data_IF_621395153065
#
_entry.id   IF_621395153065
#
_cell.length_a   1.000
_cell.length_b   1.000
_cell.length_c   1.000
_cell.angle_alpha   90.00
_cell.angle_beta   90.00
_cell.angle_gamma   90.00
#
_symmetry.space_group_name_H-M   'P 1'
#
loop_
_entity.id
_entity.type
_entity.pdbx_description
1 polymer ?
#
# COMPACT_ATOMS: atom_id res chain seq x y z
N UNK A 1 -39.79 3.50 7.58
CA UNK A 1 -39.47 4.64 6.82
C UNK A 1 -39.43 4.34 5.94
N UNK A 2 -40.28 6.11 5.10
CA UNK A 2 -40.62 5.68 3.68
C UNK A 2 -39.39 5.79 2.64
N UNK A 3 -39.26 5.03 1.85
CA UNK A 3 -37.93 5.17 1.20
C UNK A 3 -37.47 5.90 -0.57
N UNK A 4 -39.01 6.48 -0.08
CA UNK A 4 -39.10 7.84 -1.05
C UNK A 4 -38.69 9.29 -0.43
N UNK A 5 -38.66 9.42 1.05
CA UNK A 5 -38.53 10.44 1.72
C UNK A 5 -37.35 10.97 1.62
N UNK A 6 -37.60 12.54 1.07
CA UNK A 6 -35.88 12.95 1.03
C UNK A 6 -34.73 12.47 2.08
N UNK A 7 -35.48 12.52 3.52
CA UNK A 7 -33.74 12.15 4.21
C UNK A 7 -33.45 10.93 3.76
N UNK A 8 -34.38 10.15 3.28
CA UNK A 8 -33.80 8.72 3.17
C UNK A 8 -32.12 8.76 1.97
N UNK A 9 -32.99 9.82 0.82
CA UNK A 9 -31.99 10.05 -0.28
C UNK A 9 -30.92 10.21 0.40
N UNK A 10 -30.97 11.37 1.11
CA UNK A 10 -29.57 11.88 2.11
C UNK A 10 -29.06 11.48 2.78
N UNK A 11 -29.47 10.46 3.47
CA UNK A 11 -28.84 9.18 4.36
C UNK A 11 -27.85 8.46 3.33
N UNK A 12 -28.70 7.95 1.99
CA UNK A 12 -28.15 7.20 1.61
C UNK A 12 -27.00 7.84 0.59
N UNK A 13 -27.20 8.82 0.39
CA UNK A 13 -25.74 9.56 -0.23
C UNK A 13 -24.74 9.79 0.48
N UNK A 14 -24.69 10.57 2.13
CA UNK A 14 -23.82 10.38 3.11
C UNK A 14 -23.12 9.00 3.07
N UNK A 15 -23.72 7.97 3.27
CA UNK A 15 -23.41 6.59 3.14
C UNK A 15 -22.64 6.32 1.97
N UNK A 16 -22.99 7.09 0.33
CA UNK A 16 -22.38 6.04 0.16
C UNK A 16 -20.83 7.10 -0.31
N UNK A 17 -21.20 8.45 0.00
CA UNK A 17 -19.41 9.15 0.18
C UNK A 17 -18.72 8.73 1.40
N UNK A 18 -18.96 8.35 2.65
CA UNK A 18 -17.93 7.86 3.64
C UNK A 18 -17.37 6.62 3.06
N UNK A 19 -18.83 5.67 2.55
CA UNK A 19 -18.20 3.92 2.34
C UNK A 19 -17.29 4.06 0.72
N UNK A 20 -17.32 5.30 0.03
CA UNK A 20 -16.75 5.79 -1.49
C UNK A 20 -15.15 5.83 -0.66
N UNK A 21 -14.68 6.88 0.10
CA UNK A 21 -13.88 7.67 1.28
C UNK A 21 -12.95 6.33 1.56
N UNK A 22 -13.92 5.91 2.54
CA UNK A 22 -13.32 4.55 3.20
C UNK A 22 -12.51 3.41 2.17
N UNK A 23 -13.15 3.08 1.55
CA UNK A 23 -12.67 1.86 0.21
C UNK A 23 -11.71 2.40 -0.54
N UNK A 24 -11.57 3.64 -0.77
CA UNK A 24 -10.22 4.06 -1.00
C UNK A 24 -9.07 4.17 -0.67
N UNK A 25 -9.18 4.69 0.69
CA UNK A 25 -8.42 4.61 1.45
C UNK A 25 -7.64 3.18 1.97
N UNK A 26 -8.90 2.42 2.30
CA UNK A 26 -8.19 0.60 2.56
C UNK A 26 -7.66 0.14 1.35
N UNK A 27 -8.04 -0.25 0.13
CA UNK A 27 -8.04 -0.59 -1.08
C UNK A 27 -6.59 -0.07 -1.43
N UNK A 28 -5.78 1.22 -1.20
CA UNK A 28 -4.54 1.58 -1.49
C UNK A 28 -3.58 1.49 -0.31
N UNK A 29 -4.37 0.97 0.82
CA UNK A 29 -3.30 0.91 1.79
C UNK A 29 -3.14 1.68 2.95
N UNK A 30 -3.85 2.72 3.24
CA UNK A 30 -3.79 3.37 4.49
C UNK A 30 -4.00 2.43 5.60
N UNK A 31 -3.50 3.05 6.79
CA UNK A 31 -3.88 2.42 7.96
C UNK A 31 -5.70 2.59 8.77
N UNK A 32 -5.82 1.58 9.47
CA UNK A 32 -7.10 1.63 9.90
C UNK A 32 -7.61 2.92 10.92
N UNK A 33 -6.83 3.13 11.67
CA UNK A 33 -7.33 4.38 12.31
C UNK A 33 -7.58 5.57 10.82
N UNK A 34 -7.02 5.85 10.35
CA UNK A 34 -7.01 6.81 9.21
C UNK A 34 -8.29 6.70 8.62
N UNK A 35 -8.39 5.45 7.92
CA UNK A 35 -9.84 5.32 7.66
C UNK A 35 -11.54 5.90 8.67
N UNK A 36 -11.10 4.96 9.88
CA UNK A 36 -12.04 5.26 10.60
C UNK A 36 -12.56 6.83 11.03
N UNK A 37 -11.38 7.64 11.01
CA UNK A 37 -11.22 8.70 11.72
C UNK A 37 -11.50 9.95 10.20
N UNK A 38 -11.12 9.49 8.87
CA UNK A 38 -11.94 9.78 7.81
C UNK A 38 -13.73 9.78 8.10
N UNK A 39 -13.68 8.89 7.87
CA UNK A 39 -15.39 7.88 8.05
C UNK A 39 -16.11 8.96 9.32
N UNK A 40 -15.67 8.95 10.74
CA UNK A 40 -16.47 9.81 11.88
C UNK A 40 -15.97 11.36 11.55
N UNK A 41 -15.60 11.40 10.98
CA UNK A 41 -15.21 13.12 10.69
C UNK A 41 -15.98 14.10 9.86
N UNK A 42 -15.84 12.39 8.17
CA UNK A 42 -17.63 13.24 7.61
C UNK A 42 -18.83 13.05 7.99
N UNK A 43 -19.19 12.14 8.58
CA UNK A 43 -20.37 11.85 9.48
C UNK A 43 -20.89 12.89 10.37
N UNK A 44 -20.08 13.05 11.41
CA UNK A 44 -20.08 14.09 12.42
C UNK A 44 -20.03 15.92 11.74
N UNK A 45 -19.56 15.93 11.22
CA UNK A 45 -20.02 17.24 10.26
C UNK A 45 -21.39 17.10 9.02
N UNK A 46 -21.14 16.44 9.05
CA UNK A 46 -23.28 15.90 8.33
C UNK A 46 -24.24 16.31 9.44
N UNK A 47 -23.58 16.10 10.38
CA UNK A 47 -24.68 16.07 11.86
C UNK A 47 -25.14 14.81 12.51
N UNK A 48 -23.73 14.02 11.94
CA UNK A 48 -24.53 12.37 12.62
C UNK A 48 -22.98 12.19 13.67
N UNK A 49 -23.30 12.90 14.81
CA UNK A 49 -22.60 12.22 15.76
C UNK A 49 -22.07 10.86 16.40
N UNK A 50 -23.03 10.38 16.10
CA UNK A 50 -22.88 8.50 16.62
C UNK A 50 -23.31 7.60 15.76
N UNK A 51 -22.54 8.09 14.74
CA UNK A 51 -21.88 7.37 13.53
C UNK A 51 -20.99 6.25 14.06
N UNK A 52 -21.09 5.20 13.51
CA UNK A 52 -19.95 4.00 14.25
C UNK A 52 -19.77 4.05 13.01
N UNK A 53 -18.10 2.86 12.67
CA UNK A 53 -17.37 2.79 11.82
C UNK A 53 -16.78 1.68 12.61
N UNK A 54 -16.05 0.09 11.21
CA UNK A 54 -15.61 -0.94 12.08
C UNK A 54 -14.89 -0.98 10.65
N UNK A 55 -13.21 -1.21 10.16
CA UNK A 55 -12.57 -1.27 9.50
C UNK A 55 -11.57 -2.44 10.09
N UNK A 56 -11.68 -3.46 9.16
CA UNK A 56 -10.67 -4.52 9.07
C UNK A 56 -10.34 -4.57 7.80
N UNK A 57 -8.64 -5.19 7.45
CA UNK A 57 -8.49 -5.35 5.79
C UNK A 57 -9.39 -6.02 5.26
N UNK A 58 -9.93 -6.36 5.45
CA UNK A 58 -11.25 -7.38 4.66
C UNK A 58 -12.48 -6.76 4.69
N UNK A 59 -12.63 -5.91 5.43
CA UNK A 59 -14.41 -5.44 6.10
C UNK A 59 -14.49 -3.82 6.04
N UNK A 60 -15.35 -2.94 5.22
CA UNK A 60 -15.64 -2.16 6.37
C UNK A 60 -17.13 -2.09 6.43
N UNK A 61 -17.22 -1.65 7.90
CA UNK A 61 -18.50 -1.40 7.89
C UNK A 61 -19.15 -0.07 8.46
N UNK A 62 -20.42 0.27 8.17
CA UNK A 62 -20.51 1.96 8.46
C UNK A 62 -21.93 2.06 9.55
N UNK A 63 -22.38 2.57 9.88
CA UNK A 63 -23.46 2.99 10.50
C UNK A 63 -23.79 4.44 10.93
N UNK A 64 -25.18 5.19 10.32
CA UNK A 64 -24.77 7.02 10.56
C UNK A 64 -25.49 6.90 11.97
N UNK A 65 -26.35 6.19 12.61
CA UNK A 65 -27.02 6.05 13.38
C UNK A 65 -27.60 4.79 14.19
N UNK A 66 -28.11 4.61 15.35
CA UNK A 66 -28.43 3.64 16.01
C UNK A 66 -29.16 2.74 15.40
N UNK A 67 -30.53 3.58 14.91
CA UNK A 67 -31.61 2.67 13.75
C UNK A 67 -31.47 2.56 12.64
N UNK A 68 -30.51 3.19 11.70
CA UNK A 68 -30.08 2.78 10.55
C UNK A 68 -29.31 1.62 10.35
N UNK A 69 -29.96 1.41 9.41
CA UNK A 69 -28.89 -0.26 8.75
C UNK A 69 -27.50 0.31 8.18
N UNK A 70 -26.83 -1.26 9.00
CA UNK A 70 -25.20 -0.84 8.69
C UNK A 70 -24.83 -1.25 7.22
N UNK A 71 -23.91 -0.46 6.40
CA UNK A 71 -23.30 -0.76 5.61
C UNK A 71 -22.07 -1.39 5.44
N UNK A 72 -22.31 -2.47 4.70
CA UNK A 72 -20.92 -3.35 4.89
C UNK A 72 -20.61 -3.51 3.10
N UNK A 73 -19.01 -3.52 3.51
CA UNK A 73 -18.24 -3.40 1.79
C UNK A 73 -16.94 -4.24 2.04
N UNK A 74 -17.12 -5.36 0.97
CA UNK A 74 -16.06 -6.48 1.18
C UNK A 74 -15.09 -5.73 0.64
N UNK A 75 -13.30 -5.83 0.88
CA UNK A 75 -12.08 -5.54 0.22
C UNK A 75 -11.78 -6.89 -0.15
N UNK A 76 -11.49 -7.11 -1.45
CA UNK A 76 -10.62 -8.08 -2.33
C UNK A 76 -9.35 -7.72 -2.75
N UNK A 77 -9.28 -6.79 -3.22
CA UNK A 77 -7.53 -6.61 -3.43
C UNK A 77 -7.01 -5.39 -2.70
N UNK A 78 -5.92 -4.94 -2.86
CA UNK A 78 -5.29 -3.46 -1.81
C UNK A 78 -3.63 -3.31 -2.82
N UNK A 79 -3.36 -2.34 -3.16
CA UNK A 79 -2.11 -1.70 -3.07
C UNK A 79 -2.07 -0.64 -2.94
N UNK A 80 -0.92 -0.65 -2.51
CA UNK A 80 -0.34 0.87 -2.37
C UNK A 80 -0.72 1.98 -2.73
N UNK A 81 -1.27 2.79 -2.71
CA UNK A 81 -1.13 3.87 -3.89
C UNK A 81 -1.35 5.19 -2.77
N UNK A 82 -0.19 6.26 -2.53
CA UNK A 82 0.03 6.97 -1.33
C UNK A 82 -0.91 8.64 -2.26
N UNK A 83 -0.94 8.42 -3.81
CA UNK A 83 -1.95 9.37 -4.54
C UNK A 83 -3.60 9.24 -4.46
N UNK A 84 -3.56 8.21 -4.38
CA UNK A 84 -5.46 8.17 -4.29
C UNK A 84 -5.49 8.20 -2.62
N UNK A 85 -5.00 8.21 -1.53
CA UNK A 85 -4.58 8.39 -0.09
C UNK A 85 -4.87 9.69 -0.12
N UNK A 86 -3.85 10.56 -0.67
CA UNK A 86 -3.66 12.18 -0.50
C UNK A 86 -5.08 12.86 -0.78
N UNK A 87 -5.41 12.14 -2.36
CA UNK A 87 -6.84 12.72 -3.00
C UNK A 87 -7.56 12.52 -1.96
N UNK A 88 -7.93 11.25 -1.57
CA UNK A 88 -9.48 11.00 -0.90
C UNK A 88 -9.34 11.57 0.76
N UNK A 89 -7.88 11.96 1.09
CA UNK A 89 -8.39 12.66 2.64
C UNK A 89 -8.45 14.13 2.04
N UNK A 90 -7.76 14.78 0.70
CA UNK A 90 -8.50 16.65 0.45
C UNK A 90 -9.99 16.25 0.28
N UNK A 91 -10.31 15.44 -0.54
CA UNK A 91 -11.87 15.86 -0.63
C UNK A 91 -12.69 15.61 0.84
N UNK A 92 -12.45 14.82 1.44
CA UNK A 92 -12.89 14.44 2.81
C UNK A 92 -12.77 15.64 3.98
N UNK A 93 -11.36 16.36 3.82
CA UNK A 93 -11.46 17.49 4.21
C UNK A 93 -12.22 18.51 3.48
N UNK A 94 -12.36 18.67 2.20
CA UNK A 94 -13.23 19.90 1.21
C UNK A 94 -14.57 19.96 2.02
N UNK A 95 -14.80 18.51 2.04
CA UNK A 95 -16.37 18.25 2.95
C UNK A 95 -16.62 19.27 4.26
N UNK A 96 -15.52 18.80 5.22
CA UNK A 96 -15.05 19.43 6.65
C UNK A 96 -15.45 20.61 6.44
N UNK A 97 -14.80 21.07 5.23
CA UNK A 97 -14.59 23.09 5.36
C UNK A 97 -16.09 23.63 4.38
N UNK A 98 -16.85 22.57 4.12
CA UNK A 98 -17.85 23.18 3.17
C UNK A 98 -17.28 23.48 2.16
N UNK A 99 -16.31 23.43 1.40
CA UNK A 99 -15.86 24.25 0.28
C UNK A 99 -16.65 22.64 -1.38
N UNK A 100 -17.14 21.58 -0.60
CA UNK A 100 -17.94 21.22 -1.67
C UNK A 100 -19.10 20.54 -1.72
N UNK A 101 -20.18 20.84 -2.17
CA UNK A 101 -21.25 19.66 -2.05
C UNK A 101 -21.21 18.08 -1.76
N UNK A 102 -22.31 17.22 -1.13
CA UNK A 102 -21.81 16.02 -1.21
C UNK A 102 -22.20 15.22 -2.64
N UNK A 103 -23.03 16.12 -3.32
CA UNK A 103 -22.91 15.09 -4.56
C UNK A 103 -21.81 15.18 -5.73
N UNK A 104 -21.34 16.60 -5.44
CA UNK A 104 -19.67 16.63 -6.05
C UNK A 104 -18.33 15.93 -5.80
N UNK A 105 -18.51 15.78 -3.72
CA UNK A 105 -17.47 15.06 -3.51
C UNK A 105 -17.60 13.13 -3.67
N UNK A 106 -18.90 13.18 -4.15
CA UNK A 106 -19.07 11.46 -4.66
C UNK A 106 -18.52 11.22 -5.93
N UNK A 107 -19.36 12.73 -6.76
CA UNK A 107 -18.31 12.51 -8.34
C UNK A 107 -16.98 12.30 -8.37
N UNK A 108 -16.21 12.99 -7.70
CA UNK A 108 -14.66 13.57 -7.38
C UNK A 108 -14.11 12.24 -6.84
N UNK A 109 -15.19 11.64 -5.88
CA UNK A 109 -14.68 10.28 -5.15
C UNK A 109 -14.58 8.92 -6.02
N UNK A 110 -15.37 8.76 -7.11
CA UNK A 110 -15.46 7.71 -8.23
C UNK A 110 -14.30 7.74 -9.26
N UNK A 111 -14.40 9.24 -9.48
CA UNK A 111 -13.46 9.79 -10.60
C UNK A 111 -12.41 9.13 -10.02
N UNK A 112 -11.61 9.14 -8.73
CA UNK A 112 -10.20 8.85 -8.40
C UNK A 112 -10.32 7.35 -8.18
N UNK A 113 -11.84 6.74 -7.70
CA UNK A 113 -11.92 5.23 -7.51
C UNK A 113 -11.52 4.45 -9.26
N UNK A 114 -12.04 4.96 -10.43
CA UNK A 114 -11.57 4.52 -11.81
C UNK A 114 -10.27 4.86 -11.95
N UNK A 115 -9.89 5.72 -11.28
CA UNK A 115 -8.57 5.90 -11.76
C UNK A 115 -7.56 4.93 -12.78
N UNK A 116 -7.00 4.98 -13.08
CA UNK A 116 -5.87 3.65 -13.44
C UNK A 116 -4.35 4.25 -12.84
N UNK A 117 -3.42 3.23 -12.20
CA UNK A 117 -1.98 3.68 -12.00
C UNK A 117 -1.45 3.78 -12.96
N UNK A 118 -1.09 4.98 -13.47
CA UNK A 118 -0.18 5.21 -14.93
C UNK A 118 1.18 4.71 -14.01
N UNK A 119 1.41 3.18 -14.21
CA UNK A 119 2.66 3.00 -13.97
C UNK A 119 3.75 2.49 -14.89
N UNK A 120 4.46 3.26 -15.54
CA UNK A 120 5.03 2.82 -16.53
C UNK A 120 6.28 2.19 -16.10
N UNK A 121 6.42 1.29 -16.76
CA UNK A 121 7.94 -0.28 -15.82
C UNK A 121 8.98 0.49 -15.82
N UNK A 122 9.22 1.24 -17.06
CA UNK A 122 10.72 1.65 -17.01
C UNK A 122 10.74 2.83 -15.90
N UNK A 123 9.69 3.84 -15.37
CA UNK A 123 9.80 4.50 -14.17
C UNK A 123 10.28 3.86 -12.66
N UNK A 124 9.19 2.87 -12.95
CA UNK A 124 9.11 1.94 -11.89
C UNK A 124 10.77 0.93 -11.96
N UNK A 125 11.65 0.67 -12.96
CA UNK A 125 12.76 0.37 -12.70
C UNK A 125 13.94 1.35 -12.12
N UNK A 126 13.06 2.59 -12.61
CA UNK A 126 14.53 3.74 -12.60
C UNK A 126 14.98 4.15 -11.36
N UNK A 127 13.40 4.36 -10.62
CA UNK A 127 13.19 4.41 -9.00
C UNK A 127 13.49 3.38 -8.67
N UNK A 128 13.54 2.52 -8.56
CA UNK A 128 14.38 1.21 -7.86
C UNK A 128 16.00 0.98 -8.05
N UNK A 129 16.55 1.37 -9.24
CA UNK A 129 17.96 1.61 -9.19
C UNK A 129 18.49 2.79 -8.24
N UNK A 130 17.25 4.05 -8.54
CA UNK A 130 17.82 5.39 -7.43
C UNK A 130 18.01 4.55 -5.52
N UNK A 131 17.15 3.82 -5.63
CA UNK A 131 16.64 3.41 -4.24
C UNK A 131 18.05 2.93 -3.73
N UNK A 132 18.22 1.47 -4.69
CA UNK A 132 19.44 0.61 -4.44
C UNK A 132 20.31 1.10 -4.45
N UNK A 133 20.96 2.62 -5.10
CA UNK A 133 22.33 3.54 -5.16
C UNK A 133 22.18 4.07 -3.86
N UNK A 134 20.65 4.68 -3.11
CA UNK A 134 20.84 5.61 -2.16
C UNK A 134 21.25 4.46 -0.79
N UNK A 135 20.99 3.17 -0.85
CA UNK A 135 20.82 2.89 -0.06
C UNK A 135 22.70 1.98 0.34
N UNK A 136 22.71 2.03 -0.79
CA UNK A 136 24.70 1.71 -1.35
C UNK A 136 25.56 2.44 -0.51
N UNK A 137 24.94 3.65 -0.45
CA UNK A 137 26.12 4.63 -0.17
C UNK A 137 25.53 5.10 1.43
N UNK A 138 24.41 4.52 1.94
CA UNK A 138 23.60 4.70 3.61
C UNK A 138 25.03 3.65 3.83
N UNK A 139 25.05 2.57 3.30
CA UNK A 139 25.81 1.39 3.94
C UNK A 139 27.17 1.25 3.96
N UNK A 140 27.66 2.13 3.51
CA UNK A 140 28.80 2.92 3.15
C UNK A 140 29.74 2.08 2.19
N UNK A 141 29.19 1.24 1.55
CA UNK A 141 29.16 0.99 -0.07
C UNK A 141 29.96 1.37 -0.81
N UNK A 142 30.99 0.87 -1.69
CA UNK A 142 32.11 1.23 -2.59
C UNK A 142 31.17 1.96 -3.79
N UNK A 143 32.16 2.72 -4.03
CA UNK A 143 31.58 3.56 -5.53
C UNK A 143 31.62 2.40 -6.82
N UNK A 144 32.47 1.28 -6.74
CA UNK A 144 32.82 0.21 -7.59
C UNK A 144 31.30 -0.62 -7.84
N UNK A 145 31.02 -0.77 -6.47
CA UNK A 145 29.92 -1.88 -6.15
C UNK A 145 28.51 -0.82 -6.89
N UNK A 146 28.27 0.26 -7.42
CA UNK A 146 27.15 1.11 -8.19
C UNK A 146 26.30 0.47 -8.82
N UNK A 147 27.46 0.11 -10.19
CA UNK A 147 26.72 -0.35 -11.16
C UNK A 147 26.32 -1.87 -11.14
N UNK A 148 26.63 -2.84 -10.16
CA UNK A 148 26.43 -3.76 -9.82
C UNK A 148 24.28 -3.96 -8.74
N UNK A 149 24.97 -2.80 -7.61
CA UNK A 149 23.88 -2.55 -7.18
C UNK A 149 22.52 -2.15 -7.67
N UNK A 150 22.64 -0.91 -8.56
CA UNK A 150 21.79 -0.82 -9.76
C UNK A 150 21.05 -1.83 -10.60
N UNK A 151 21.79 -2.62 -11.35
CA UNK A 151 21.44 -3.51 -11.96
C UNK A 151 20.16 -4.71 -11.42
N UNK A 152 21.12 -5.09 -10.03
CA UNK A 152 20.61 -6.13 -9.79
C UNK A 152 19.31 -5.55 -9.11
N UNK A 153 19.29 -4.50 -8.25
CA UNK A 153 18.02 -3.93 -8.03
C UNK A 153 16.98 -3.50 -8.83
N UNK A 154 17.35 -2.93 -9.80
CA UNK A 154 16.41 -2.43 -10.94
C UNK A 154 15.67 -3.56 -11.50
N UNK A 155 16.48 -4.67 -12.05
CA UNK A 155 16.14 -6.19 -12.73
C UNK A 155 15.13 -7.15 -11.93
N UNK A 156 15.69 -6.58 -10.58
CA UNK A 156 15.18 -7.78 -9.33
C UNK A 156 13.96 -6.90 -9.31
N UNK A 157 13.72 -6.00 -9.08
CA UNK A 157 12.41 -5.28 -8.87
C UNK A 157 11.52 -5.30 -10.39
N UNK A 158 12.15 -4.91 -11.12
CA UNK A 158 10.95 -5.39 -12.31
C UNK A 158 10.32 -6.87 -12.58
N UNK A 159 10.80 -7.44 -12.39
CA UNK A 159 10.94 -9.37 -12.58
C UNK A 159 10.19 -9.06 -11.35
N UNK A 160 10.02 -8.43 -10.26
CA UNK A 160 8.95 -8.77 -9.19
C UNK A 160 7.64 -8.42 -9.38
N UNK A 161 7.54 -7.15 -9.69
CA UNK A 161 6.42 -6.41 -10.66
C UNK A 161 5.86 -6.80 -11.65
N UNK A 162 6.28 -7.55 -12.84
CA UNK A 162 6.31 -7.57 -13.80
C UNK A 162 5.26 -9.15 -13.25
N UNK A 163 5.56 -9.95 -12.28
CA UNK A 163 5.44 -11.21 -11.51
C UNK A 163 4.18 -10.90 -10.86
N UNK A 164 4.22 -9.94 -10.13
CA UNK A 164 3.31 -9.75 -9.26
C UNK A 164 1.47 -9.25 -9.94
N UNK A 165 1.84 -8.45 -11.05
CA UNK A 165 1.05 -8.43 -12.53
C UNK A 165 0.36 -9.54 -12.30
N UNK A 166 0.92 -10.56 -12.47
CA UNK A 166 0.58 -11.81 -13.24
C UNK A 166 -0.27 -12.89 -12.90
N UNK A 167 0.59 -12.93 -11.71
CA UNK A 167 0.38 -14.11 -10.68
C UNK A 167 -0.71 -13.74 -8.99
N UNK A 168 -0.70 -12.78 -9.13
CA UNK A 168 -1.67 -11.97 -8.30
C UNK A 168 -1.50 -13.04 -7.06
N UNK A 169 -0.19 -13.79 -7.17
CA UNK A 169 0.13 -13.99 -5.19
C UNK A 169 1.07 -13.73 -4.69
N UNK A 170 1.14 -13.86 -3.19
CA UNK A 170 1.91 -13.83 -2.51
C UNK A 170 3.34 -14.24 -2.44
N UNK A 171 4.63 -14.03 -2.07
CA UNK A 171 5.61 -14.76 -2.02
C UNK A 171 6.40 -15.27 -3.08
N UNK A 172 5.65 -15.45 -4.24
CA UNK A 172 6.31 -16.33 -5.79
C UNK A 172 7.28 -15.06 -6.16
N UNK A 173 6.29 -13.97 -6.51
CA UNK A 173 7.39 -12.55 -7.12
C UNK A 173 8.33 -12.32 -6.76
N UNK A 174 8.60 -12.12 -5.03
CA UNK A 174 9.77 -11.71 -3.95
C UNK A 174 10.66 -12.45 -4.28
N UNK A 175 9.81 -13.67 -3.84
CA UNK A 175 11.06 -14.67 -4.31
C UNK A 175 12.44 -14.68 -5.11
N UNK A 176 11.42 -14.68 -6.72
CA UNK A 176 11.89 -14.94 -7.70
C UNK A 176 13.08 -13.32 -8.12
N UNK A 177 12.56 -12.45 -7.90
CA UNK A 177 12.75 -10.79 -8.01
C UNK A 177 13.98 -11.05 -7.26
N UNK A 178 14.25 -11.13 -5.94
CA UNK A 178 14.98 -11.23 -4.97
C UNK A 178 16.40 -12.76 -4.93
N UNK A 179 16.10 -13.72 -6.29
CA UNK A 179 16.73 -14.38 -6.75
C UNK A 179 17.59 -14.09 -7.74
N UNK A 180 16.98 -13.12 -8.61
CA UNK A 180 17.64 -12.34 -9.35
C UNK A 180 18.20 -11.49 -9.29
N UNK A 181 18.69 -10.61 -7.72
CA UNK A 181 18.96 -10.30 -7.02
C UNK A 181 20.32 -10.85 -6.78
N UNK A 182 19.94 -11.57 -6.37
CA UNK A 182 21.28 -12.39 -6.04
C UNK A 182 22.40 -13.13 -7.02
N UNK A 183 21.57 -13.17 -7.95
CA UNK A 183 22.46 -13.76 -9.47
C UNK A 183 23.30 -13.04 -9.77
N UNK A 184 22.62 -11.46 -9.82
CA UNK A 184 23.46 -10.38 -10.29
C UNK A 184 24.13 -9.98 -9.33
N UNK A 185 24.46 -9.94 -8.00
CA UNK A 185 25.28 -8.85 -7.35
C UNK A 185 26.09 -10.23 -7.13
N UNK A 186 26.00 -11.60 -7.14
CA UNK A 186 27.18 -12.71 -7.60
C UNK A 186 27.97 -12.50 -8.60
N UNK A 187 27.36 -12.27 -9.43
CA UNK A 187 28.12 -11.99 -11.08
C UNK A 187 28.87 -10.65 -10.61
N UNK A 188 27.88 -9.93 -10.34
CA UNK A 188 28.96 -8.54 -10.75
C UNK A 188 30.38 -8.93 -9.27
N UNK A 189 29.89 -9.21 -8.24
CA UNK A 189 30.90 -8.77 -7.33
C UNK A 189 32.26 -10.49 -7.43
N UNK A 190 31.56 -11.25 -8.23
CA UNK A 190 33.19 -12.25 -9.08
C UNK A 190 33.66 -11.36 -10.19
N UNK A 191 33.22 -10.36 -10.90
CA UNK A 191 34.08 -9.48 -11.88
C UNK A 191 34.40 -8.50 -11.19
N UNK A 192 34.55 -8.16 -9.89
CA UNK A 192 34.65 -7.03 -9.56
C UNK A 192 34.93 -7.25 -7.55
N UNK A 193 35.67 -8.00 -7.59
CA UNK A 193 36.19 -8.80 -6.11
C UNK A 193 36.46 -7.93 -5.04
N UNK A 194 36.28 -6.61 -5.09
CA UNK A 194 36.99 -5.57 -4.03
C UNK A 194 35.71 -5.25 -3.20
N UNK A 195 34.40 -5.45 -3.73
CA UNK A 195 33.40 -5.15 -3.19
C UNK A 195 33.17 -5.87 -2.00
N UNK A 196 32.04 -5.22 -1.74
CA UNK A 196 31.25 -6.55 -0.22
C UNK A 196 29.50 -7.00 -0.99
N UNK A 197 29.72 -8.02 -1.36
CA UNK A 197 28.75 -8.95 -1.93
C UNK A 197 27.41 -8.47 -0.89
N UNK A 198 27.44 -8.29 0.08
CA UNK A 198 26.51 -8.64 1.81
C UNK A 198 25.89 -7.05 1.45
N UNK A 199 26.89 -6.15 1.09
CA UNK A 199 26.18 -4.64 1.54
C UNK A 199 25.73 -4.56 0.10
N UNK A 200 25.93 -5.13 -1.39
CA UNK A 200 25.29 -4.98 -2.60
C UNK A 200 23.97 -5.60 -2.47
N UNK A 201 23.83 -6.78 -1.96
CA UNK A 201 22.66 -7.82 -1.72
C UNK A 201 21.36 -6.29 -1.39
N UNK A 202 22.10 -6.44 0.24
CA UNK A 202 20.93 -5.37 1.34
C UNK A 202 20.77 -3.94 0.36
N UNK A 203 21.36 -3.56 -0.57
CA UNK A 203 21.11 -2.34 -1.18
C UNK A 203 20.38 -2.77 -2.26
N UNK A 204 20.65 -3.77 -3.03
CA UNK A 204 19.63 -4.13 -4.18
C UNK A 204 17.93 -4.81 -4.01
N UNK A 205 17.78 -5.24 -2.35
CA UNK A 205 16.96 -5.93 -2.46
C UNK A 205 15.53 -4.71 -1.28
N UNK A 206 16.26 -3.31 -1.00
CA UNK A 206 15.48 -2.51 -0.44
C UNK A 206 14.25 -1.95 -1.41
N UNK A 207 14.19 -1.66 -2.70
CA UNK A 207 12.82 -1.56 -3.45
C UNK A 207 11.97 -3.02 -3.42
N UNK A 208 11.92 -3.96 -2.99
CA UNK A 208 11.22 -5.26 -2.99
C UNK A 208 10.53 -4.98 -1.20
N UNK A 209 11.18 -4.50 -0.50
CA UNK A 209 11.03 -4.47 1.01
C UNK A 209 9.63 -4.32 1.62
N UNK A 210 8.69 -4.68 2.09
CA UNK A 210 8.00 -4.25 2.24
C UNK A 210 7.70 -3.15 3.46
N UNK A 211 8.24 -2.00 2.94
CA UNK A 211 8.65 -0.77 4.12
C UNK A 211 6.90 -0.24 5.10
N UNK A 212 6.43 0.20 3.72
CA UNK A 212 5.19 0.69 3.92
C UNK A 212 3.83 -0.20 4.61
N UNK A 213 3.86 -1.86 4.10
CA UNK A 213 3.27 -2.63 4.99
C UNK A 213 3.68 -2.68 6.47
N UNK A 214 5.27 -2.97 7.02
CA UNK A 214 5.28 -2.64 8.09
C UNK A 214 4.88 -1.49 9.24
N UNK A 215 5.15 -0.27 8.76
CA UNK A 215 4.99 0.66 9.10
C UNK A 215 3.32 1.10 9.44
N UNK A 216 2.58 0.50 8.41
CA UNK A 216 1.28 1.08 8.41
C UNK A 216 0.61 -0.58 9.81
N UNK A 217 1.25 -1.35 9.78
CA UNK A 217 1.19 -2.41 10.70
C UNK A 217 1.33 -2.11 12.16
N UNK A 218 2.62 -1.26 12.49
CA UNK A 218 2.69 -0.54 13.55
C UNK A 218 1.23 0.83 14.05
N UNK A 219 1.66 1.48 12.85
CA UNK A 219 0.62 2.48 12.98
C UNK A 219 -1.18 1.40 13.85
N UNK A 220 -1.41 0.84 12.82
CA UNK A 220 -2.83 0.00 13.56
C UNK A 220 -2.45 -0.85 15.04
N UNK A 221 -1.40 -1.20 15.31
CA UNK A 221 -0.97 -1.69 16.57
C UNK A 221 -1.60 -0.77 17.84
N UNK A 222 -0.70 0.79 17.80
CA UNK A 222 -1.17 1.78 18.09
C UNK A 222 -2.87 2.23 17.98
N UNK A 223 -3.04 2.03 17.31
CA UNK A 223 -4.24 2.44 16.93
C UNK A 223 -5.14 1.60 17.29
N UNK A 224 -5.04 0.29 18.07
CA UNK A 224 -5.57 -0.84 18.70
C UNK A 224 -6.20 -1.65 17.49
N UNK A 225 -5.98 -1.19 16.19
CA UNK A 225 -6.46 -2.63 15.16
C UNK A 225 -5.74 -3.51 15.02
N UNK A 226 -6.25 -4.66 16.15
CA UNK A 226 -4.91 -5.99 16.11
C UNK A 226 -5.40 -6.69 15.29
N UNK A 227 -6.63 -7.14 14.64
CA UNK A 227 -6.63 -7.61 13.49
C UNK A 227 -6.42 -7.27 12.28
N UNK A 228 -5.94 -5.78 12.26
CA UNK A 228 -4.95 -5.54 11.14
C UNK A 228 -3.63 -5.54 11.39
N UNK A 229 -3.48 -5.26 12.32
CA UNK A 229 -1.61 -5.29 12.35
C UNK A 229 -1.87 -7.14 12.28
N UNK A 230 -2.13 -7.27 12.70
CA UNK A 230 -1.51 -8.96 12.72
C UNK A 230 -1.63 -9.45 11.23
N UNK A 231 -2.08 -9.02 10.57
CA UNK A 231 -2.65 -9.58 9.44
C UNK A 231 -1.79 -9.01 8.17
N UNK A 232 -1.30 -7.71 8.56
CA UNK A 232 -0.40 -6.75 7.89
C UNK A 232 1.18 -7.29 8.25
N UNK A 233 1.57 -7.52 9.06
CA UNK A 233 2.70 -8.26 9.86
C UNK A 233 2.53 -9.97 9.55
N UNK A 234 1.95 -10.64 9.17
CA UNK A 234 2.41 -11.93 8.51
C UNK A 234 2.18 -11.64 7.12
N UNK A 235 1.56 -10.54 6.19
CA UNK A 235 2.15 -10.46 4.61
C UNK A 235 3.49 -9.98 4.94
N UNK A 236 3.54 -8.89 5.74
CA UNK A 236 5.17 -8.69 5.88
C UNK A 236 6.28 -9.56 5.84
N UNK A 237 5.86 -10.52 7.00
CA UNK A 237 6.65 -11.91 7.24
C UNK A 237 7.03 -12.61 6.13
N UNK A 238 5.73 -13.42 5.13
CA UNK A 238 5.88 -13.72 4.36
C UNK A 238 6.83 -13.29 2.79
N UNK A 239 6.23 -11.76 2.69
CA UNK A 239 7.16 -10.92 1.92
C UNK A 239 8.51 -11.02 2.33
N UNK A 240 9.13 -10.76 3.20
CA UNK A 240 10.65 -10.53 3.98
C UNK A 240 10.99 -12.38 4.04
N UNK A 241 10.11 -13.61 3.89
CA UNK A 241 10.90 -14.78 3.87
C UNK A 241 11.19 -15.10 2.63
N UNK A 242 9.88 -14.25 1.94
CA UNK A 242 10.29 -14.86 0.27
C UNK A 242 11.95 -14.40 -0.80
N UNK A 243 12.19 -12.84 0.03
CA UNK A 243 13.43 -12.15 0.23
C UNK A 243 14.91 -13.05 0.31
N UNK A 244 14.45 -13.40 1.86
CA UNK A 244 15.28 -14.21 2.18
C UNK A 244 15.76 -15.53 1.46
N UNK A 245 14.95 -16.36 1.30
CA UNK A 245 15.03 -17.58 0.75
C UNK A 245 15.45 -17.21 -0.73
N UNK A 246 14.99 -16.65 -1.64
CA UNK A 246 15.15 -16.22 -3.06
C UNK A 246 16.42 -15.52 -3.06
N UNK A 247 17.22 -14.51 -2.24
CA UNK A 247 18.75 -14.59 -2.26
C UNK A 247 19.60 -16.10 -1.17
N UNK A 248 18.97 -16.54 -0.46
CA UNK A 248 19.46 -17.61 0.54
C UNK A 248 20.08 -18.62 -0.41
N UNK A 249 19.10 -19.10 -1.73
CA UNK A 249 18.88 -19.59 -2.28
C UNK A 249 20.56 -19.88 -3.46
N UNK A 250 20.85 -18.54 -4.03
CA UNK A 250 21.69 -18.19 -4.75
C UNK A 250 23.20 -18.49 -3.64
N UNK A 251 23.40 -17.83 -2.38
CA UNK A 251 24.46 -18.03 -1.90
C UNK A 251 24.68 -19.37 -0.93
N UNK A 252 24.13 -20.44 -1.05
CA UNK A 252 24.19 -21.91 -1.02
C UNK A 252 24.70 -22.39 -2.29
N UNK A 253 24.84 -21.87 -3.50
CA UNK A 253 25.54 -22.34 -4.56
C UNK A 253 26.97 -21.85 -4.83
N UNK A 254 27.36 -20.76 -4.34
CA UNK A 254 28.12 -19.68 -4.14
C UNK A 254 29.06 -20.44 -3.24
#
# INVERSE_FOLDING_TARGET
MDINSEEYKQEVLIKDVVMLAARILLESGAEGTRVEDTMTRIAKKLGYSESNSFVTNTVIQFTLHSESFPRIFRITSRDTNLIKISQANKISRQITNNEISLAEAKTQLEKIYVAKRDSRLPFKGFAAAMIAMSFLYLQGGRLIDVLTAILAGSLGYLVTEILDRKLHAQFIPEFIGSLVIGIIAVIGHTLIPTGDLATIIIAAVMPIVPGVLITNAIQDLFGGHMLMFTTKSLEALVTAFGIGAGVGSVLILV
#
